data_IF_434432150782
#
_entry.id   IF_434432150782
#
_cell.length_a   1.000
_cell.length_b   1.000
_cell.length_c   1.000
_cell.angle_alpha   90.00
_cell.angle_beta   90.00
_cell.angle_gamma   90.00
#
_symmetry.space_group_name_H-M   'P 1'
#
loop_
_entity.id
_entity.type
_entity.pdbx_description
1 polymer ?
#
# COMPACT_ATOMS: atom_id res chain seq x y z
N UNK A 1 45.88 8.37 10.88
CA UNK A 1 45.60 7.04 10.73
C UNK A 1 44.62 6.60 9.84
N UNK A 2 44.96 6.40 8.75
CA UNK A 2 43.70 5.92 7.79
C UNK A 2 43.64 4.33 8.07
N UNK A 3 42.08 3.89 8.61
CA UNK A 3 41.92 2.39 9.12
C UNK A 3 41.41 1.89 7.39
N UNK A 4 42.82 1.01 6.96
CA UNK A 4 42.17 0.17 5.48
C UNK A 4 41.47 -0.63 6.04
N UNK A 5 39.91 -0.57 5.84
CA UNK A 5 39.33 -1.36 5.81
C UNK A 5 39.10 -2.93 5.11
N UNK A 6 39.73 -3.89 5.43
CA UNK A 6 39.94 -5.16 4.70
C UNK A 6 38.75 -5.55 4.31
N UNK A 7 38.32 -5.33 2.67
CA UNK A 7 37.12 -5.83 2.27
C UNK A 7 37.67 -7.06 2.23
N UNK A 8 36.65 -7.96 2.82
CA UNK A 8 36.75 -9.42 2.65
C UNK A 8 36.08 -9.75 1.13
N UNK A 9 36.52 -10.58 0.49
CA UNK A 9 35.80 -11.13 -0.89
C UNK A 9 34.63 -11.45 -0.79
N UNK A 10 34.64 -11.86 0.45
CA UNK A 10 33.12 -12.77 0.38
C UNK A 10 32.40 -11.88 0.48
N UNK A 11 32.64 -10.54 1.33
CA UNK A 11 31.18 -9.22 1.42
C UNK A 11 31.24 -8.69 -0.19
N UNK A 12 32.03 -8.82 -0.87
CA UNK A 12 32.26 -8.28 -2.50
C UNK A 12 31.21 -9.07 -2.77
N UNK A 13 31.76 -10.70 -3.17
CA UNK A 13 30.63 -11.56 -3.56
C UNK A 13 29.42 -11.44 -3.12
N UNK A 14 28.81 -10.99 -2.00
CA UNK A 14 27.35 -11.12 -1.49
C UNK A 14 27.06 -9.86 -2.29
N UNK A 15 27.51 -8.72 -2.28
CA UNK A 15 26.74 -7.75 -2.80
C UNK A 15 26.82 -7.66 -4.46
N UNK A 16 27.70 -8.63 -5.01
CA UNK A 16 27.44 -8.87 -6.02
C UNK A 16 26.13 -9.70 -6.58
N UNK A 17 26.04 -10.58 -5.63
CA UNK A 17 24.92 -11.62 -5.97
C UNK A 17 23.45 -10.61 -5.26
N UNK A 18 23.44 -9.97 -4.18
CA UNK A 18 22.53 -8.95 -4.23
C UNK A 18 22.14 -8.08 -5.34
N UNK A 19 23.17 -7.13 -5.75
CA UNK A 19 23.15 -6.72 -7.01
C UNK A 19 22.80 -6.94 -8.36
N UNK A 20 22.97 -8.42 -8.78
CA UNK A 20 22.51 -8.69 -9.36
C UNK A 20 20.88 -9.23 -9.75
N UNK A 21 20.42 -9.76 -8.38
CA UNK A 21 19.36 -10.52 -7.67
C UNK A 21 18.21 -8.69 -8.02
N UNK A 22 18.34 -7.75 -7.84
CA UNK A 22 17.92 -6.72 -7.89
C UNK A 22 17.58 -6.31 -9.27
N UNK A 23 19.09 -6.59 -9.89
CA UNK A 23 18.32 -6.04 -11.16
C UNK A 23 17.99 -7.18 -12.12
N UNK A 24 17.77 -8.13 -11.92
CA UNK A 24 17.26 -9.49 -12.34
C UNK A 24 16.06 -9.28 -12.17
N UNK A 25 15.57 -8.85 -11.11
CA UNK A 25 14.46 -9.61 -10.45
C UNK A 25 12.97 -7.83 -10.26
N UNK A 26 13.64 -7.06 -9.87
CA UNK A 26 13.14 -5.79 -9.54
C UNK A 26 13.41 -5.08 -10.70
N UNK A 27 14.59 -4.44 -11.79
CA UNK A 27 15.10 -3.40 -12.56
C UNK A 27 14.55 -4.05 -13.80
N UNK A 28 14.96 -5.00 -14.20
CA UNK A 28 14.79 -5.97 -15.46
C UNK A 28 13.22 -5.79 -15.84
N UNK A 29 12.09 -6.08 -15.10
CA UNK A 29 11.09 -6.78 -14.92
C UNK A 29 10.04 -4.79 -15.34
N UNK A 30 10.26 -3.85 -14.36
CA UNK A 30 9.87 -2.41 -14.77
C UNK A 30 10.49 -2.30 -15.96
N UNK A 31 11.66 -2.03 -16.49
CA UNK A 31 11.69 -1.58 -17.47
C UNK A 31 11.61 -2.16 -18.80
N UNK A 32 11.29 -3.36 -18.65
CA UNK A 32 10.46 -4.36 -19.85
C UNK A 32 8.90 -4.09 -19.64
N UNK A 33 8.37 -3.78 -19.02
CA UNK A 33 7.13 -3.51 -18.67
C UNK A 33 6.87 -2.09 -19.11
N UNK A 34 8.07 -1.32 -19.12
CA UNK A 34 7.79 0.63 -19.64
C UNK A 34 8.14 0.24 -20.82
N UNK A 35 8.95 -0.47 -21.75
CA UNK A 35 9.25 -0.78 -22.98
C UNK A 35 8.16 -1.58 -23.80
N UNK A 36 7.72 -2.45 -23.33
CA UNK A 36 6.20 -2.87 -23.80
C UNK A 36 5.00 -2.33 -24.18
N UNK A 37 5.27 -1.17 -22.57
CA UNK A 37 4.20 -0.23 -22.78
C UNK A 37 4.33 0.89 -23.48
N UNK A 38 5.53 1.39 -24.13
CA UNK A 38 5.66 2.73 -25.05
C UNK A 38 6.36 2.31 -25.96
N UNK A 39 6.71 1.08 -26.50
CA UNK A 39 7.59 0.64 -27.97
C UNK A 39 6.32 -0.43 -28.35
N UNK A 40 5.43 0.49 -29.16
CA UNK A 40 4.11 -0.89 -29.86
C UNK A 40 4.52 -1.06 -31.28
N UNK A 41 4.95 -1.88 -31.86
CA UNK A 41 4.39 -2.40 -33.34
C UNK A 41 6.12 -1.57 -34.04
N UNK A 42 7.27 -1.23 -32.77
CA UNK A 42 8.58 -1.29 -33.72
C UNK A 42 9.02 0.55 -33.79
N UNK A 43 7.63 1.42 -33.36
CA UNK A 43 7.73 2.45 -32.70
C UNK A 43 7.56 3.55 -31.65
N UNK A 44 8.24 4.59 -30.87
CA UNK A 44 8.00 4.67 -29.90
C UNK A 44 6.51 5.38 -29.69
N UNK A 45 5.24 4.97 -29.11
CA UNK A 45 3.82 5.12 -28.94
C UNK A 45 3.59 6.07 -27.50
N UNK A 46 3.27 7.19 -27.51
CA UNK A 46 3.16 8.17 -26.37
C UNK A 46 1.15 7.93 -26.54
N UNK A 47 0.42 6.87 -27.47
CA UNK A 47 -0.84 7.22 -27.79
C UNK A 47 -1.36 6.54 -26.27
N UNK A 48 -0.69 5.56 -26.19
CA UNK A 48 -1.10 4.97 -24.09
C UNK A 48 -1.61 5.75 -23.38
N UNK A 49 -1.02 7.08 -23.34
CA UNK A 49 -1.12 8.28 -21.76
C UNK A 49 -2.25 8.99 -23.02
N UNK A 50 -2.60 8.99 -24.11
CA UNK A 50 -3.35 9.93 -24.82
C UNK A 50 -5.18 8.98 -24.51
N UNK A 51 -4.67 7.99 -24.33
CA UNK A 51 -6.12 6.97 -24.20
C UNK A 51 -6.10 6.81 -23.16
N UNK A 52 -5.15 6.72 -21.82
CA UNK A 52 -5.55 6.73 -20.73
C UNK A 52 -6.30 8.14 -20.09
N UNK A 53 -6.00 9.16 -20.51
CA UNK A 53 -6.42 10.42 -20.24
C UNK A 53 -7.64 10.76 -21.27
N UNK A 54 -8.09 10.26 -22.07
CA UNK A 54 -9.70 10.29 -22.79
C UNK A 54 -10.27 9.13 -22.34
N UNK A 55 -9.90 7.85 -21.33
CA UNK A 55 -10.79 7.13 -20.67
C UNK A 55 -11.16 8.04 -19.84
N UNK A 56 -12.59 8.21 -19.63
CA UNK A 56 -13.19 8.95 -18.50
C UNK A 56 -13.30 8.03 -17.07
N UNK A 57 -13.55 6.99 -17.28
CA UNK A 57 -13.16 5.75 -15.99
C UNK A 57 -11.95 6.05 -15.87
N UNK A 58 -10.99 5.77 -16.47
CA UNK A 58 -9.06 6.01 -16.08
C UNK A 58 -9.25 7.44 -15.14
N UNK A 59 -9.27 8.23 -15.91
CA UNK A 59 -8.95 9.63 -15.46
C UNK A 59 -10.20 9.66 -13.86
N UNK A 60 -10.93 8.99 -13.79
CA UNK A 60 -12.02 9.19 -12.28
C UNK A 60 -11.18 8.21 -11.51
N UNK A 61 -10.90 7.24 -12.23
CA UNK A 61 -9.82 6.15 -10.88
C UNK A 61 -8.43 6.95 -10.31
N UNK A 62 -7.48 7.30 -11.27
CA UNK A 62 -6.80 8.14 -11.17
C UNK A 62 -7.37 9.22 -9.62
N UNK A 63 -8.02 10.20 -10.36
CA UNK A 63 -8.40 11.02 -9.08
C UNK A 63 -8.91 10.51 -8.43
N UNK A 64 -9.73 9.17 -8.15
CA UNK A 64 -9.70 9.03 -6.20
C UNK A 64 -8.59 8.19 -6.07
N UNK A 65 -7.92 7.58 -6.43
CA UNK A 65 -6.25 6.97 -6.22
C UNK A 65 -5.99 8.58 -5.43
N UNK A 66 -5.68 9.57 -5.97
CA UNK A 66 -5.27 10.82 -5.63
C UNK A 66 -5.53 10.98 -4.35
N UNK A 67 -6.58 11.30 -3.92
CA UNK A 67 -7.68 11.98 -3.01
C UNK A 67 -7.93 11.21 -1.93
N UNK A 68 -7.68 9.94 -2.58
CA UNK A 68 -7.48 8.58 -1.08
C UNK A 68 -5.81 8.94 -0.49
N UNK A 69 -5.02 8.96 -1.27
CA UNK A 69 -3.56 8.70 -0.80
C UNK A 69 -3.33 10.71 -0.33
N UNK A 70 -3.72 11.31 -0.78
CA UNK A 70 -3.82 12.55 0.29
C UNK A 70 -4.37 12.32 1.61
N UNK A 71 -5.68 11.82 1.54
CA UNK A 71 -6.38 12.03 2.90
C UNK A 71 -6.29 10.25 4.02
N UNK A 72 -5.47 9.48 3.20
CA UNK A 72 -4.58 8.38 4.14
C UNK A 72 -3.56 9.09 4.61
N UNK A 73 -2.63 9.40 3.75
CA UNK A 73 -1.53 10.72 4.51
C UNK A 73 -2.03 11.09 5.87
N UNK A 74 -2.75 12.10 5.71
CA UNK A 74 -3.10 12.82 7.13
C UNK A 74 -4.00 11.81 8.18
N UNK A 75 -4.69 11.03 7.87
CA UNK A 75 -5.39 10.26 8.76
C UNK A 75 -4.51 9.15 9.02
N UNK A 76 -3.82 8.23 8.28
CA UNK A 76 -2.64 7.71 9.31
C UNK A 76 -1.72 8.35 9.74
N UNK A 77 -1.01 9.81 9.23
CA UNK A 77 -0.43 10.47 10.80
C UNK A 77 -1.14 10.50 12.18
N UNK A 78 -1.96 11.17 12.08
CA UNK A 78 -3.18 11.38 12.98
C UNK A 78 -3.01 9.73 13.99
N UNK A 79 -3.48 9.00 13.34
CA UNK A 79 -3.58 7.90 13.82
C UNK A 79 -2.53 7.00 14.04
N UNK A 80 -1.70 6.98 13.55
CA UNK A 80 -0.34 6.66 14.01
C UNK A 80 0.76 7.24 15.03
N UNK A 81 0.70 8.27 14.82
CA UNK A 81 1.70 9.37 16.30
C UNK A 81 0.60 8.82 17.53
N UNK A 82 -0.89 8.76 17.09
CA UNK A 82 -2.06 8.59 18.59
C UNK A 82 -1.15 6.97 18.98
N UNK A 83 -1.77 6.59 18.27
CA UNK A 83 -0.98 4.96 18.63
C UNK A 83 0.27 4.78 19.36
N UNK A 84 1.66 5.57 19.05
CA UNK A 84 2.71 5.56 19.56
C UNK A 84 2.41 6.39 21.24
N UNK A 85 1.78 7.48 21.31
CA UNK A 85 1.68 8.26 22.13
C UNK A 85 0.77 7.29 23.47
N UNK A 86 -0.06 6.51 22.88
CA UNK A 86 -0.86 5.73 23.57
C UNK A 86 -0.01 4.40 24.36
N UNK A 87 0.81 3.86 23.20
CA UNK A 87 1.62 2.44 23.94
C UNK A 87 2.29 2.66 23.83
N UNK A 88 3.76 3.72 24.07
CA UNK A 88 5.05 3.84 24.63
C UNK A 88 5.17 4.96 25.26
N UNK A 89 4.37 6.01 25.24
CA UNK A 89 4.66 7.87 25.63
C UNK A 89 3.94 7.79 27.55
N UNK A 90 2.48 7.54 27.30
CA UNK A 90 1.80 7.60 28.25
C UNK A 90 1.48 6.24 29.27
N UNK A 91 1.34 6.11 30.40
CA UNK A 91 1.22 5.08 31.35
C UNK A 91 -0.43 4.67 31.27
N UNK A 92 -0.54 4.19 30.25
CA UNK A 92 -1.92 4.24 30.33
C UNK A 92 -2.54 2.45 30.78
N UNK A 93 -3.39 1.69 31.52
CA UNK A 93 -3.54 0.94 31.60
C UNK A 93 -4.36 0.25 30.50
N UNK A 94 -3.33 -0.90 29.78
CA UNK A 94 -3.88 -1.66 28.77
C UNK A 94 -3.02 -1.87 27.79
N UNK A 95 -2.30 -0.56 27.81
CA UNK A 95 -1.12 -0.20 26.54
C UNK A 95 -0.41 -1.16 25.80
N UNK A 96 -0.55 -2.53 26.60
CA UNK A 96 0.50 -4.02 26.19
C UNK A 96 -0.88 -4.23 24.80
N UNK A 97 -1.98 -4.60 25.49
CA UNK A 97 -3.29 -5.17 24.41
C UNK A 97 -3.47 -3.98 23.43
N UNK A 98 -3.40 -2.89 23.15
CA UNK A 98 -3.41 -1.86 22.62
C UNK A 98 -2.50 -1.93 21.21
N UNK A 99 -0.85 -2.33 21.57
CA UNK A 99 0.33 -2.36 21.45
C UNK A 99 0.22 -4.01 20.63
N UNK A 100 -0.24 -4.79 21.31
CA UNK A 100 -0.75 -6.12 20.55
C UNK A 100 -1.73 -6.53 19.12
N UNK A 101 -3.02 -5.59 19.53
CA UNK A 101 -3.56 -5.42 18.36
C UNK A 101 -3.03 -4.34 17.10
N UNK A 102 -2.20 -3.19 17.29
CA UNK A 102 -1.75 -2.95 16.44
C UNK A 102 -0.74 -3.27 15.58
N UNK A 103 0.19 -4.30 16.30
CA UNK A 103 1.41 -5.70 15.93
C UNK A 103 0.50 -6.36 14.80
N UNK A 104 -0.91 -6.81 15.43
CA UNK A 104 -1.77 -7.83 14.48
C UNK A 104 -1.94 -7.82 13.24
N UNK A 105 -1.99 -5.93 13.22
CA UNK A 105 -2.69 -5.37 11.78
C UNK A 105 -1.31 -5.79 10.67
N UNK A 106 -0.22 -5.97 11.25
CA UNK A 106 0.78 -6.19 10.09
C UNK A 106 0.98 -7.11 9.96
N UNK A 107 0.44 -8.36 10.46
CA UNK A 107 0.42 -9.95 10.40
C UNK A 107 -0.12 -9.88 8.94
N UNK A 108 -1.39 -9.76 8.93
CA UNK A 108 -2.79 -10.12 7.93
C UNK A 108 -2.31 -10.01 6.52
N UNK A 109 -2.18 -11.32 6.15
CA UNK A 109 -2.17 -10.98 4.03
C UNK A 109 -3.01 -10.23 3.48
N UNK A 110 -2.74 -9.76 2.66
CA UNK A 110 -3.73 -8.86 1.94
C UNK A 110 -5.38 -9.57 1.36
N UNK A 111 -5.15 -10.96 1.17
CA UNK A 111 -6.65 -11.82 0.85
C UNK A 111 -7.08 -11.37 1.96
N UNK A 112 -6.95 -12.07 3.66
CA UNK A 112 -7.84 -12.02 4.58
C UNK A 112 -8.08 -10.51 5.20
N UNK A 113 -7.26 -9.51 5.16
CA UNK A 113 -7.87 -8.46 4.97
C UNK A 113 -8.71 -7.66 4.32
N UNK A 114 -8.90 -7.95 2.19
CA UNK A 114 -9.91 -7.48 2.07
C UNK A 114 -11.54 -8.55 2.43
N UNK A 115 -11.08 -9.83 2.64
CA UNK A 115 -12.30 -10.50 3.19
C UNK A 115 -12.53 -10.26 4.64
N UNK A 116 -11.74 -9.43 5.38
CA UNK A 116 -12.53 -9.02 6.77
C UNK A 116 -12.91 -7.83 6.45
N UNK A 117 -12.82 -6.65 5.56
CA UNK A 117 -13.35 -5.29 5.22
C UNK A 117 -14.89 -5.82 4.43
N UNK A 118 -15.02 -6.76 3.63
CA UNK A 118 -16.16 -6.92 3.15
C UNK A 118 -16.87 -7.72 3.76
N UNK A 119 -16.17 -8.59 5.26
CA UNK A 119 -17.29 -8.74 6.20
C UNK A 119 -18.05 -7.78 7.35
N UNK A 120 -17.07 -6.24 7.65
CA UNK A 120 -17.84 -5.70 8.65
C UNK A 120 -18.11 -4.39 8.00
N UNK A 121 -17.55 -4.01 6.62
CA UNK A 121 -18.26 -3.12 5.94
C UNK A 121 -19.02 -3.53 4.27
N UNK A 122 -19.10 -4.51 3.64
CA UNK A 122 -19.87 -4.58 2.71
C UNK A 122 -21.54 -4.56 2.52
N UNK A 123 -22.03 -4.68 1.92
CA UNK A 123 -23.64 -4.31 2.01
C UNK A 123 -24.22 -5.26 2.78
N UNK A 124 -23.63 -6.38 2.80
CA UNK A 124 -24.55 -7.28 3.62
C UNK A 124 -23.67 -7.30 5.03
N UNK A 125 -22.61 -6.24 5.62
CA UNK A 125 -21.77 -6.65 6.62
C UNK A 125 -22.27 -6.30 7.77
N UNK A 126 -21.55 -6.74 9.01
CA UNK A 126 -21.87 -6.05 10.35
C UNK A 126 -22.37 -4.45 10.46
N UNK A 127 -21.62 -4.01 10.14
CA UNK A 127 -21.40 -2.58 10.15
C UNK A 127 -22.59 -2.39 9.61
N UNK A 128 -22.72 -2.29 8.15
CA UNK A 128 -23.48 -1.86 7.09
C UNK A 128 -25.59 -2.25 7.58
N UNK A 129 -25.47 -3.36 8.25
CA UNK A 129 -26.62 -3.58 9.13
C UNK A 129 -26.91 -2.73 9.88
N UNK A 130 -25.75 -2.81 10.71
CA UNK A 130 -26.38 -1.84 12.04
C UNK A 130 -26.07 -0.22 11.57
N UNK A 131 -25.94 0.25 10.65
CA UNK A 131 -26.34 1.34 9.62
C UNK A 131 -27.30 1.29 9.49
N UNK A 132 -28.31 0.06 8.93
CA UNK A 132 -29.38 -0.03 8.01
C UNK A 132 -30.24 0.43 9.19
N UNK A 133 -30.22 -0.56 10.00
CA UNK A 133 -31.26 -0.63 11.62
C UNK A 133 -31.14 1.12 11.85
N UNK A 134 -30.29 2.34 12.32
CA UNK A 134 -30.23 3.43 12.46
C UNK A 134 -30.63 4.38 11.04
N UNK A 135 -30.50 4.08 9.87
CA UNK A 135 -30.48 4.94 9.04
C UNK A 135 -31.43 3.81 7.82
N UNK A 136 -32.60 3.47 7.56
CA UNK A 136 -33.05 2.54 6.24
C UNK A 136 -33.18 3.07 5.23
N UNK A 137 -32.61 4.24 4.76
CA UNK A 137 -32.78 4.94 3.29
C UNK A 137 -31.10 4.73 3.15
N UNK A 138 -29.83 4.44 3.81
CA UNK A 138 -28.92 4.84 3.46
C UNK A 138 -28.73 3.48 2.26
N UNK A 139 -27.68 3.80 1.18
CA UNK A 139 -27.16 2.90 0.18
C UNK A 139 -26.58 1.76 1.02
N UNK A 140 -27.02 0.49 1.29
CA UNK A 140 -25.47 -0.42 1.26
C UNK A 140 -24.78 -0.83 0.89
N UNK A 141 -24.34 0.04 -0.37
CA UNK A 141 -23.13 -0.23 -1.06
C UNK A 141 -22.57 0.95 -1.62
N UNK A 142 -22.38 1.82 0.28
CA UNK A 142 -21.86 2.53 0.49
C UNK A 142 -19.90 2.42 0.48
N UNK A 143 -19.76 1.74 0.95
CA UNK A 143 -18.39 0.67 1.09
C UNK A 143 -18.05 -0.24 -0.09
#
# INVERSE_FOLDING_TARGET
>A
MTSKKNISISAILLKILIAWALIAFVVYPVISLLIQTFWQEGSLSTEVVGKVFSSARAVKSLKNSFILAFTLVVTVNIVGTLCVLFTEYWEIKGAKILRLAYMTSLIYSGVVLVSGYKYVYGADGLLTKLLLMIFPNMNPNWF
#
